data_IF_598031553584
#
_entry.id   IF_598031553584
#
_cell.length_a   1.000
_cell.length_b   1.000
_cell.length_c   1.000
_cell.angle_alpha   90.00
_cell.angle_beta   90.00
_cell.angle_gamma   90.00
#
_symmetry.space_group_name_H-M   'P 1'
#
loop_
_entity.id
_entity.type
_entity.pdbx_description
1 polymer ?
#
# COMPACT_ATOMS: atom_id res chain seq x y z
N UNK A 1 6.79 5.08 -11.19
CA UNK A 1 5.55 4.50 -10.29
C UNK A 1 4.59 5.29 -11.12
N UNK A 2 3.33 4.66 -11.53
CA UNK A 2 2.09 4.63 -12.44
C UNK A 2 1.43 5.66 -11.58
N UNK A 3 0.72 6.45 -12.43
CA UNK A 3 -0.14 7.70 -11.79
C UNK A 3 -1.77 7.22 -12.31
N UNK A 4 -1.74 5.92 -12.67
CA UNK A 4 -2.94 5.38 -13.10
C UNK A 4 -3.91 4.36 -11.97
N UNK A 5 -4.90 5.51 -11.36
CA UNK A 5 -6.09 5.05 -10.58
C UNK A 5 -6.79 3.76 -10.97
N UNK A 6 -7.25 2.77 -10.09
CA UNK A 6 -8.43 2.20 -10.18
C UNK A 6 -10.09 2.99 -10.27
N UNK A 7 -10.88 2.71 -10.95
CA UNK A 7 -11.97 2.94 -10.25
C UNK A 7 -13.15 2.46 -9.14
N UNK A 8 -12.82 1.09 -8.95
CA UNK A 8 -13.35 0.34 -8.79
C UNK A 8 -13.42 0.65 -7.07
N UNK A 9 -11.90 1.15 -5.94
CA UNK A 9 -11.73 1.38 -5.44
C UNK A 9 -11.79 2.92 -4.65
N UNK A 10 -11.92 3.36 -3.85
CA UNK A 10 -11.87 4.96 -3.22
C UNK A 10 -10.35 5.43 -3.46
N UNK A 11 -10.84 6.48 -3.88
CA UNK A 11 -9.33 6.81 -4.60
C UNK A 11 -7.62 7.07 -3.20
N UNK A 12 -8.27 7.71 -2.00
CA UNK A 12 -7.53 7.35 -0.98
C UNK A 12 -7.13 6.65 -0.06
N UNK A 13 -7.45 5.50 -0.55
CA UNK A 13 -6.94 3.72 -0.62
C UNK A 13 -5.76 3.53 -0.80
N UNK A 14 -6.15 3.81 -2.27
CA UNK A 14 -5.07 3.73 -3.77
C UNK A 14 -3.99 4.30 -2.77
N UNK A 15 -4.06 6.10 -3.10
CA UNK A 15 -3.05 6.94 -2.77
C UNK A 15 -2.41 5.97 -1.43
N UNK A 16 -2.58 6.04 -0.28
CA UNK A 16 -2.30 5.15 0.69
C UNK A 16 -1.75 3.79 0.67
N UNK A 17 -1.84 2.89 -0.11
CA UNK A 17 -1.69 1.82 -0.51
C UNK A 17 -0.31 1.87 -1.35
N UNK A 18 -0.53 3.35 -2.47
CA UNK A 18 0.87 3.07 -3.10
C UNK A 18 2.01 4.09 -1.74
N UNK A 19 1.59 4.79 -0.81
CA UNK A 19 2.28 5.19 -0.46
C UNK A 19 3.18 3.76 0.67
N UNK A 20 2.32 3.31 1.23
CA UNK A 20 3.09 1.54 1.91
C UNK A 20 3.49 0.96 1.08
N UNK A 21 3.18 1.04 0.10
CA UNK A 21 4.23 0.24 -1.27
C UNK A 21 5.62 0.84 -1.00
N UNK A 22 5.97 1.81 -0.81
CA UNK A 22 6.93 2.77 -1.15
C UNK A 22 8.10 2.59 -0.15
N UNK A 23 7.22 2.46 1.07
CA UNK A 23 7.78 2.52 2.18
C UNK A 23 8.58 1.10 2.50
N UNK A 24 7.32 -0.14 2.54
CA UNK A 24 7.95 -1.32 2.09
C UNK A 24 9.47 -1.58 1.47
N UNK A 25 9.02 -1.00 0.01
CA UNK A 25 10.19 -1.48 -0.74
C UNK A 25 11.27 -0.31 -0.67
N UNK A 26 11.52 0.12 0.82
CA UNK A 26 12.57 0.60 0.97
C UNK A 26 12.65 1.97 -0.16
N UNK A 27 11.75 2.61 -0.69
CA UNK A 27 11.85 3.74 -1.99
C UNK A 27 12.37 5.22 -1.26
N UNK A 28 11.18 4.92 -0.44
CA UNK A 28 10.94 5.80 0.56
C UNK A 28 11.35 5.32 1.97
N UNK A 29 12.70 5.69 3.25
CA UNK A 29 13.00 5.11 4.34
C UNK A 29 12.68 5.93 5.15
N UNK A 30 12.88 5.32 6.41
CA UNK A 30 12.79 5.58 7.63
C UNK A 30 13.57 7.01 7.53
N UNK A 31 12.53 7.84 8.43
CA UNK A 31 13.01 9.61 8.87
C UNK A 31 13.02 10.55 7.45
N UNK A 32 13.09 10.09 6.29
CA UNK A 32 12.52 10.61 4.73
C UNK A 32 11.41 11.62 4.91
N UNK A 33 11.03 12.79 4.62
CA UNK A 33 9.77 13.23 3.95
C UNK A 33 9.27 12.67 3.04
N UNK A 34 8.25 12.43 2.89
CA UNK A 34 7.31 12.22 1.51
C UNK A 34 7.18 13.36 1.15
N UNK A 35 6.49 13.07 0.22
CA UNK A 35 5.93 14.17 -0.71
C UNK A 35 4.34 14.94 -0.20
N UNK A 36 4.38 16.13 -0.31
CA UNK A 36 3.31 17.01 0.24
C UNK A 36 1.78 16.45 -0.04
N UNK A 37 1.10 16.39 0.73
CA UNK A 37 -0.64 16.22 0.14
C UNK A 37 -0.92 17.25 -0.93
N UNK A 38 -0.05 18.44 -1.21
CA UNK A 38 -0.75 19.09 -2.89
C UNK A 38 0.04 18.57 -3.42
N UNK A 39 1.57 17.64 -3.52
CA UNK A 39 2.18 17.37 -4.79
C UNK A 39 1.63 15.67 -4.65
N UNK A 40 1.20 15.06 -4.43
CA UNK A 40 0.68 14.03 -4.47
C UNK A 40 -0.89 14.45 -5.15
N UNK A 41 -1.83 15.34 -5.01
CA UNK A 41 -2.93 15.65 -5.85
C UNK A 41 -2.69 16.14 -6.71
N UNK A 42 -1.69 17.20 -6.69
CA UNK A 42 -1.34 17.08 -8.45
C UNK A 42 -0.41 16.48 -9.27
N UNK A 43 -0.16 14.88 -8.86
CA UNK A 43 0.46 14.27 -9.53
C UNK A 43 -0.38 13.49 -9.75
N UNK A 44 -1.33 12.59 -8.67
CA UNK A 44 -2.78 12.08 -9.51
C UNK A 44 -4.28 12.65 -10.35
N UNK A 45 -3.61 14.02 -9.68
CA UNK A 45 -5.16 14.89 -10.40
C UNK A 45 -6.35 14.63 -9.56
N UNK A 46 -6.40 14.67 -8.10
CA UNK A 46 -7.58 14.46 -7.54
C UNK A 46 -7.29 15.47 -6.48
N UNK A 47 -8.20 15.39 -6.01
CA UNK A 47 -8.39 16.52 -4.93
C UNK A 47 -7.60 16.37 -3.68
N UNK A 48 -6.69 17.44 -3.00
CA UNK A 48 -5.87 17.42 -2.43
C UNK A 48 -6.34 16.83 -0.49
N UNK A 49 -7.84 17.06 -1.04
CA UNK A 49 -8.85 16.72 0.55
C UNK A 49 -8.62 14.87 0.50
N UNK A 50 -8.75 14.47 -0.71
CA UNK A 50 -8.81 13.31 -0.71
C UNK A 50 -7.50 12.82 -0.70
N UNK A 51 -6.25 13.35 -1.20
CA UNK A 51 -4.61 12.75 -0.72
C UNK A 51 -4.57 12.94 0.96
N UNK A 52 -5.20 13.92 1.08
CA UNK A 52 -4.95 14.11 2.61
C UNK A 52 -6.17 12.87 3.63
N UNK A 53 -6.43 12.58 3.36
CA UNK A 53 -7.26 11.49 3.92
C UNK A 53 -6.68 9.98 3.89
N UNK A 54 -5.70 9.93 2.59
CA UNK A 54 -5.01 8.51 2.64
C UNK A 54 -3.87 9.38 3.81
N UNK A 55 -3.04 10.38 3.50
CA UNK A 55 -2.01 10.42 4.41
C UNK A 55 -2.43 10.82 5.54
N UNK A 56 -3.36 11.14 6.07
CA UNK A 56 -3.86 11.05 7.59
C UNK A 56 -3.96 9.93 8.22
N UNK A 57 -4.64 8.74 7.23
CA UNK A 57 -4.76 7.82 8.34
C UNK A 57 -3.39 6.53 8.64
N UNK A 58 -2.00 7.32 7.49
CA UNK A 58 -0.91 6.08 8.30
C UNK A 58 0.15 7.33 9.20
N UNK A 59 -1.03 8.94 9.45
CA UNK A 59 -0.17 9.37 10.21
C UNK A 59 -0.82 8.77 11.57
N UNK A 60 -2.36 8.08 12.01
CA UNK A 60 -3.07 7.62 12.79
C UNK A 60 -2.14 6.38 13.17
N UNK A 61 -2.13 5.84 12.18
CA UNK A 61 -1.46 4.10 12.19
C UNK A 61 0.27 4.02 12.50
N UNK A 62 0.85 5.75 12.35
CA UNK A 62 1.77 5.26 13.25
C UNK A 62 2.98 5.65 12.47
N UNK A 63 2.74 5.31 10.91
CA UNK A 63 3.44 5.12 9.88
C UNK A 63 4.09 6.37 9.49
N UNK A 64 3.27 7.27 9.28
CA UNK A 64 4.05 8.90 9.41
C UNK A 64 3.86 9.54 10.48
N UNK A 65 4.77 10.94 10.55
CA UNK A 65 4.43 12.05 11.36
C UNK A 65 4.38 12.97 10.62
N UNK A 66 4.12 14.11 11.45
CA UNK A 66 3.93 15.37 10.85
C UNK A 66 4.91 16.18 11.71
N UNK A 67 5.15 16.89 10.64
CA UNK A 67 6.82 18.12 11.53
C UNK A 67 6.26 19.11 11.18
N UNK A 68 5.15 19.69 12.44
CA UNK A 68 4.78 21.13 11.86
C UNK A 68 5.20 22.21 11.05
N UNK A 69 5.09 22.72 9.66
CA UNK A 69 5.80 23.60 9.03
C UNK A 69 6.90 23.00 8.02
N UNK A 70 7.46 21.90 8.07
CA UNK A 70 7.75 21.16 7.77
C UNK A 70 7.83 19.70 6.51
N UNK A 71 7.02 19.10 7.06
CA UNK A 71 6.35 17.83 5.99
C UNK A 71 5.69 16.60 6.93
N UNK A 72 5.34 15.69 6.49
CA UNK A 72 5.60 14.35 6.46
C UNK A 72 6.37 13.84 6.60
N UNK A 73 7.20 12.79 7.79
CA UNK A 73 8.10 12.25 7.71
C UNK A 73 7.91 10.68 8.09
N UNK A 74 8.39 9.36 7.44
CA UNK A 74 8.18 8.35 7.66
C UNK A 74 9.13 7.86 9.16
N UNK A 75 7.77 7.05 9.99
CA UNK A 75 8.36 6.81 11.16
C UNK A 75 9.35 5.35 11.19
N UNK A 76 10.34 5.34 12.72
CA UNK A 76 11.26 4.72 12.55
C UNK A 76 10.51 3.47 12.79
N UNK A 77 9.55 2.53 13.11
CA UNK A 77 9.49 1.47 12.49
C UNK A 77 7.90 1.54 11.37
N UNK A 78 7.98 2.54 10.78
CA UNK A 78 7.19 2.13 9.37
C UNK A 78 7.20 0.92 8.75
N UNK A 79 8.07 0.69 8.26
CA UNK A 79 8.25 -0.32 7.62
C UNK A 79 7.98 -1.86 8.23
N UNK A 80 8.32 -2.53 9.52
CA UNK A 80 8.17 -3.49 9.98
C UNK A 80 6.48 -3.24 10.46
N UNK A 81 5.88 -1.98 10.99
CA UNK A 81 4.29 -1.62 11.28
C UNK A 81 4.07 -2.50 10.12
N UNK A 82 4.13 -1.99 8.51
CA UNK A 82 3.19 -2.29 7.71
C UNK A 82 3.35 -3.75 7.05
N UNK A 83 4.62 -4.02 7.04
CA UNK A 83 4.92 -5.86 6.87
C UNK A 83 3.98 -6.56 7.64
N UNK A 84 3.73 -5.86 8.98
CA UNK A 84 3.06 -6.84 10.15
C UNK A 84 1.78 -6.73 9.50
N UNK A 85 1.44 -5.42 9.83
CA UNK A 85 -0.23 -5.31 8.63
C UNK A 85 -0.38 -6.31 7.80
N UNK A 86 0.15 -6.11 6.52
CA UNK A 86 -0.12 -6.59 5.40
C UNK A 86 0.11 -8.06 5.68
N UNK A 87 0.70 -8.77 6.57
CA UNK A 87 0.67 -10.54 6.35
C UNK A 87 -0.41 -10.77 6.93
N UNK A 88 -1.10 -10.14 8.33
CA UNK A 88 -1.88 -10.28 8.91
C UNK A 88 -2.95 -10.34 7.42
N UNK A 89 -3.34 -9.92 6.97
CA UNK A 89 -4.61 -9.78 5.21
C UNK A 89 -3.68 -10.94 4.47
N UNK A 90 -2.87 -11.16 4.03
CA UNK A 90 -1.74 -11.79 2.94
C UNK A 90 -3.27 -12.88 2.24
N UNK A 91 -3.38 -13.51 3.82
CA UNK A 91 -4.44 -14.66 3.40
C UNK A 91 -5.80 -14.41 2.72
N UNK A 92 -6.49 -13.76 3.06
CA UNK A 92 -7.58 -13.15 2.59
C UNK A 92 -7.68 -12.52 1.13
N UNK A 93 -6.64 -11.32 0.89
CA UNK A 93 -6.14 -10.53 0.13
C UNK A 93 -5.71 -11.64 -1.33
N UNK A 94 -5.27 -12.41 -1.16
CA UNK A 94 -4.63 -12.96 -2.34
C UNK A 94 -4.46 -14.65 -2.30
N UNK A 95 -4.39 -15.14 -1.00
CA UNK A 95 -4.30 -16.64 -1.27
C UNK A 95 -5.97 -17.13 -1.52
N UNK A 96 -6.92 -16.85 -1.08
CA UNK A 96 -8.27 -16.69 -1.51
C UNK A 96 -8.75 -16.88 -2.64
N UNK A 97 -8.50 -15.27 -3.33
CA UNK A 97 -8.09 -15.27 -4.51
C UNK A 97 -8.21 -16.29 -5.20
N UNK A 98 -7.00 -16.50 -5.20
CA UNK A 98 -6.48 -17.74 -5.72
C UNK A 98 -6.53 -19.05 -6.14
N UNK A 99 -7.34 -19.09 -4.69
CA UNK A 99 -7.85 -20.47 -4.57
C UNK A 99 -9.33 -20.43 -5.47
N UNK A 100 -10.22 -19.47 -5.42
CA UNK A 100 -11.16 -19.00 -6.23
C UNK A 100 -10.69 -19.58 -7.40
N UNK A 101 -9.69 -18.82 -7.71
CA UNK A 101 -9.69 -18.80 -9.71
C UNK A 101 -9.21 -20.30 -10.24
N UNK A 102 -8.55 -20.57 -9.25
CA UNK A 102 -8.11 -22.01 -9.39
C UNK A 102 -9.28 -22.88 -9.39
N UNK A 103 -10.03 -23.14 -8.59
CA UNK A 103 -11.27 -24.17 -8.71
C UNK A 103 -11.90 -23.69 -10.41
N UNK A 104 -12.14 -22.47 -10.51
CA UNK A 104 -12.83 -22.37 -11.88
C UNK A 104 -11.87 -22.74 -13.24
N UNK A 105 -10.58 -22.97 -12.54
CA UNK A 105 -9.61 -23.36 -13.89
C UNK A 105 -9.61 -25.31 -13.81
N UNK A 106 -9.79 -25.77 -12.36
CA UNK A 106 -9.82 -27.13 -12.50
C UNK A 106 -8.13 -27.34 -12.05
N UNK A 107 -7.96 -26.25 -11.70
CA UNK A 107 -6.17 -26.49 -10.95
C UNK A 107 -6.62 -27.45 -9.66
N UNK A 108 -5.89 -28.38 -9.64
CA UNK A 108 -5.70 -29.11 -8.03
C UNK A 108 -4.88 -28.02 -7.28
N UNK A 109 -4.89 -28.50 -6.00
CA UNK A 109 -4.13 -27.95 -5.07
C UNK A 109 -2.33 -28.62 -5.27
N UNK A 110 -2.76 -29.86 -5.09
CA UNK A 110 -1.22 -30.62 -5.63
C UNK A 110 -0.76 -29.54 -7.09
N UNK A 111 -1.40 -29.32 -7.77
CA UNK A 111 -0.61 -28.52 -9.10
C UNK A 111 -0.69 -26.68 -8.88
N UNK A 112 -1.61 -26.49 -7.82
CA UNK A 112 -0.48 -25.41 -7.03
C UNK A 112 0.55 -25.12 -6.35
N UNK A 113 0.67 -26.35 -5.58
CA UNK A 113 1.97 -26.49 -4.88
C UNK A 113 2.95 -26.53 -5.83
N UNK A 114 2.90 -27.42 -6.94
CA UNK A 114 4.07 -27.55 -8.21
C UNK A 114 4.33 -26.22 -8.43
N UNK A 115 3.13 -25.18 -8.63
CA UNK A 115 3.42 -23.99 -9.76
C UNK A 115 4.31 -22.93 -8.89
N UNK A 116 3.75 -23.15 -7.31
CA UNK A 116 4.48 -22.17 -6.12
C UNK A 116 6.06 -22.85 -6.06
N UNK A 117 6.57 -23.54 -6.70
CA UNK A 117 7.56 -24.46 -6.46
C UNK A 117 8.69 -24.13 -7.76
N UNK A 118 7.67 -23.92 -8.89
CA UNK A 118 8.29 -23.84 -10.07
C UNK A 118 9.29 -22.61 -9.70
N UNK A 119 10.46 -22.54 -10.68
CA UNK A 119 11.61 -21.45 -10.81
C UNK A 119 11.02 -20.79 -12.03
#
# INVERSE_FOLDING_TARGET
MKNTLDENKPIYLQIKDHLEDLIIKETIQKGERIPSTNEFAKYYKINPATAAKGINELVDEEVLFKRRGVGMFVTENARELLIEKRQKTFYENYMLPLKDEARKLRITETELIEMINRE
#
